data_IF_143081470701
#
_entry.id   IF_143081470701
#
_cell.length_a   1.000
_cell.length_b   1.000
_cell.length_c   1.000
_cell.angle_alpha   90.00
_cell.angle_beta   90.00
_cell.angle_gamma   90.00
#
_symmetry.space_group_name_H-M   'P 1'
#
loop_
_entity.id
_entity.type
_entity.pdbx_description
1 polymer ?
#
# COMPACT_ATOMS: atom_id res chain seq x y z
N UNK A 1 18.45 33.02 -24.52
CA UNK A 1 16.89 32.45 -25.14
C UNK A 1 16.32 31.99 -23.77
N UNK A 2 15.11 32.83 -23.45
CA UNK A 2 14.35 32.26 -22.68
C UNK A 2 12.72 31.08 -23.82
N UNK A 3 12.97 30.09 -23.69
CA UNK A 3 12.01 30.17 -24.68
C UNK A 3 10.48 29.93 -23.63
N UNK A 4 9.68 30.98 -24.22
CA UNK A 4 8.15 30.75 -23.46
C UNK A 4 7.41 29.31 -23.48
N UNK A 5 6.77 29.29 -22.38
CA UNK A 5 6.64 27.66 -22.52
C UNK A 5 4.95 27.89 -21.36
N UNK A 6 3.84 28.12 -22.73
CA UNK A 6 2.95 28.28 -22.29
C UNK A 6 1.78 27.32 -20.52
N UNK A 7 0.90 27.99 -19.81
CA UNK A 7 0.50 27.63 -18.91
C UNK A 7 0.65 25.95 -18.73
N UNK A 8 -0.27 25.80 -19.71
CA UNK A 8 -0.92 24.11 -19.54
C UNK A 8 0.01 23.57 -19.77
N UNK A 9 1.13 24.07 -20.14
CA UNK A 9 2.62 23.06 -20.40
C UNK A 9 3.35 22.99 -19.24
N UNK A 10 3.18 23.95 -18.65
CA UNK A 10 3.92 23.95 -17.31
C UNK A 10 3.58 22.87 -16.36
N UNK A 11 4.67 21.76 -15.59
CA UNK A 11 4.37 20.86 -14.64
C UNK A 11 3.43 22.26 -13.38
N UNK A 12 2.53 20.76 -12.74
CA UNK A 12 2.36 21.62 -11.63
C UNK A 12 2.96 22.05 -10.68
N UNK A 13 2.19 23.39 -9.97
CA UNK A 13 3.35 23.89 -8.93
C UNK A 13 3.59 22.77 -7.65
N UNK A 14 2.35 22.57 -7.63
CA UNK A 14 2.03 21.52 -6.21
C UNK A 14 1.88 20.14 -6.79
N UNK A 15 2.84 19.09 -5.98
CA UNK A 15 2.59 17.48 -5.88
C UNK A 15 2.14 17.07 -4.43
N UNK A 16 1.41 16.30 -4.62
CA UNK A 16 1.21 15.83 -3.35
C UNK A 16 2.03 14.22 -3.13
N UNK A 17 2.52 14.25 -2.24
CA UNK A 17 2.95 12.43 -2.30
C UNK A 17 2.37 12.11 -0.51
N UNK A 18 2.08 11.15 -1.22
CA UNK A 18 1.21 10.27 -0.10
C UNK A 18 2.08 8.92 0.12
N UNK A 19 2.68 8.53 1.46
CA UNK A 19 3.52 6.98 1.39
C UNK A 19 3.02 7.06 3.35
N UNK A 20 2.36 5.30 2.67
CA UNK A 20 2.01 4.72 3.90
C UNK A 20 3.20 3.51 4.32
N UNK A 21 3.11 3.32 5.53
CA UNK A 21 3.76 1.95 6.00
C UNK A 21 3.10 0.60 5.54
N UNK A 22 3.37 -0.21 5.64
CA UNK A 22 2.46 -1.69 5.68
C UNK A 22 2.89 -2.56 6.62
N UNK A 23 3.28 -2.56 7.68
CA UNK A 23 3.68 -3.42 9.37
C UNK A 23 2.60 -3.21 9.79
N UNK A 24 1.31 -3.25 10.43
CA UNK A 24 1.05 -2.93 11.69
C UNK A 24 -0.05 -1.78 11.36
N UNK A 25 0.33 -1.18 10.21
CA UNK A 25 -0.20 0.47 9.40
C UNK A 25 -1.92 -0.29 8.59
N UNK A 26 -1.33 -0.44 7.59
CA UNK A 26 -2.21 -1.37 6.27
C UNK A 26 -2.71 -2.93 6.59
N UNK A 27 -1.53 -3.71 7.02
CA UNK A 27 -2.38 -4.81 7.93
C UNK A 27 -1.44 -5.10 9.15
N UNK A 28 -2.59 -6.22 9.82
CA UNK A 28 -2.15 -6.70 11.29
C UNK A 28 -0.67 -7.48 11.33
N UNK A 29 0.29 -6.99 10.73
CA UNK A 29 0.79 -8.28 10.33
C UNK A 29 1.66 -8.99 11.47
N UNK A 30 2.02 -8.20 13.10
CA UNK A 30 2.57 -8.29 14.37
C UNK A 30 1.21 -9.37 14.60
N UNK A 31 0.32 -9.14 14.38
CA UNK A 31 -0.96 -10.32 14.90
C UNK A 31 -0.50 -11.76 13.84
N UNK A 32 -0.97 -11.28 12.78
CA UNK A 32 -1.01 -12.61 11.85
C UNK A 32 0.13 -13.55 12.02
N UNK A 33 1.49 -13.21 12.03
CA UNK A 33 2.72 -13.66 12.55
C UNK A 33 2.98 -14.33 13.23
N UNK A 34 2.25 -13.96 14.36
CA UNK A 34 1.99 -14.66 15.76
C UNK A 34 1.05 -16.12 15.25
N UNK A 35 0.58 -16.87 14.58
CA UNK A 35 -0.71 -17.31 13.77
C UNK A 35 -0.29 -18.05 12.28
N UNK A 36 0.89 -18.07 11.95
CA UNK A 36 1.20 -18.51 9.95
C UNK A 36 1.03 -19.78 10.12
N UNK A 37 0.86 -20.65 11.26
CA UNK A 37 0.64 -22.35 11.35
C UNK A 37 -1.22 -22.73 11.42
N UNK A 38 -1.33 -21.28 12.36
CA UNK A 38 -2.95 -21.63 12.61
C UNK A 38 -3.82 -21.57 11.91
N UNK A 39 -5.00 -22.17 11.75
CA UNK A 39 -6.09 -21.85 11.13
C UNK A 39 -6.90 -20.76 11.82
N UNK A 40 -7.04 -19.68 10.90
CA UNK A 40 -7.74 -18.29 11.92
C UNK A 40 -9.48 -18.83 12.09
N UNK A 41 -9.68 -17.98 12.91
CA UNK A 41 -11.37 -18.01 13.82
C UNK A 41 -12.21 -17.09 12.60
N UNK A 42 -13.20 -17.73 12.60
CA UNK A 42 -14.15 -16.78 11.62
C UNK A 42 -14.21 -15.51 11.74
N UNK A 43 -14.29 -14.97 13.11
CA UNK A 43 -14.35 -14.09 13.59
C UNK A 43 -12.66 -13.27 13.02
N UNK A 44 -11.82 -13.45 13.19
CA UNK A 44 -10.52 -12.86 12.53
C UNK A 44 -10.83 -12.94 11.49
N UNK A 45 -11.02 -13.91 10.49
CA UNK A 45 -11.07 -14.28 9.06
C UNK A 45 -12.04 -12.94 8.85
N UNK A 46 -13.23 -12.50 9.05
CA UNK A 46 -14.14 -11.39 8.78
C UNK A 46 -13.66 -10.03 9.31
N UNK A 47 -12.57 -9.72 10.32
CA UNK A 47 -11.95 -8.67 10.26
C UNK A 47 -10.98 -8.67 9.19
N UNK A 48 -10.04 -9.90 8.67
CA UNK A 48 -9.52 -9.44 7.64
C UNK A 48 -9.88 -8.74 6.69
N UNK A 49 -11.32 -9.11 6.24
CA UNK A 49 -12.06 -8.83 5.28
C UNK A 49 -12.20 -7.36 5.01
N UNK A 50 -12.50 -6.80 6.14
CA UNK A 50 -12.94 -5.51 6.65
C UNK A 50 -11.75 -4.77 6.46
N UNK A 51 -10.67 -5.35 6.51
CA UNK A 51 -9.17 -4.97 7.05
C UNK A 51 -8.58 -4.18 5.20
N UNK A 52 -9.28 -5.62 4.33
CA UNK A 52 -8.82 -5.46 3.01
C UNK A 52 -10.03 -4.14 2.38
N UNK A 53 -10.58 -4.35 2.42
CA UNK A 53 -11.85 -3.58 1.80
C UNK A 53 -11.63 -2.40 2.46
N UNK A 54 -10.85 -1.84 3.33
CA UNK A 54 -10.87 -0.53 3.96
C UNK A 54 -9.33 0.19 3.10
N UNK A 55 -8.43 -0.72 3.71
CA UNK A 55 -7.05 -0.69 2.75
C UNK A 55 -7.13 -0.40 1.39
N UNK A 56 -8.13 -1.18 0.64
CA UNK A 56 -8.53 -1.17 -0.60
C UNK A 56 -9.15 0.48 -0.98
N UNK A 57 -10.00 1.08 -0.36
CA UNK A 57 -10.32 2.46 -0.82
C UNK A 57 -9.75 3.57 -0.56
N UNK A 58 -8.65 2.97 0.56
CA UNK A 58 -8.07 3.90 1.23
C UNK A 58 -6.68 4.39 0.32
N UNK A 59 -6.31 3.14 -0.61
CA UNK A 59 -5.05 3.61 -1.48
C UNK A 59 -5.68 3.80 -2.66
N UNK A 60 -7.25 3.52 -2.95
CA UNK A 60 -7.20 3.95 -4.41
C UNK A 60 -7.99 5.38 -4.41
N UNK A 61 -8.29 5.73 -2.92
CA UNK A 61 -8.39 7.22 -2.70
C UNK A 61 -6.93 8.05 -2.79
N UNK A 62 -6.02 7.76 -2.17
CA UNK A 62 -4.46 7.88 -2.28
C UNK A 62 -3.98 8.20 -3.40
N UNK A 63 -4.35 7.47 -4.48
CA UNK A 63 -3.45 7.83 -5.47
C UNK A 63 -4.39 8.41 -6.42
N UNK A 64 -5.56 8.32 -6.47
CA UNK A 64 -6.35 9.86 -6.96
C UNK A 64 -5.89 11.29 -6.25
N UNK A 65 -5.52 11.23 -5.27
CA UNK A 65 -5.39 12.52 -4.56
C UNK A 65 -3.69 12.96 -5.04
N UNK A 66 -2.82 12.01 -4.79
CA UNK A 66 -1.49 12.44 -5.47
C UNK A 66 -0.66 11.05 -5.40
N UNK A 67 0.72 11.35 -5.58
CA UNK A 67 1.61 10.14 -5.66
C UNK A 67 1.98 9.21 -4.62
N UNK A 68 1.02 8.35 -4.83
CA UNK A 68 1.27 7.15 -3.50
C UNK A 68 2.28 6.34 -3.39
N UNK A 69 2.77 6.10 -2.40
CA UNK A 69 4.20 4.67 -1.97
C UNK A 69 3.74 4.32 -1.30
N UNK A 70 4.06 2.85 -1.14
CA UNK A 70 4.02 2.27 0.19
C UNK A 70 5.71 1.68 0.76
N UNK A 71 6.01 2.40 1.48
CA UNK A 71 7.66 2.09 2.12
C UNK A 71 7.47 1.38 3.53
N UNK A 72 8.25 0.22 3.06
CA UNK A 72 8.18 -0.57 5.03
C UNK A 72 9.60 -0.89 5.18
N UNK A 73 10.16 -1.13 6.42
CA UNK A 73 11.10 -1.65 6.43
C UNK A 73 11.45 -3.24 6.89
N UNK A 74 10.36 -3.57 5.73
CA UNK A 74 10.58 -5.74 5.71
C UNK A 74 11.06 -4.90 4.43
N UNK A 75 11.83 -6.99 4.12
CA UNK A 75 12.27 -7.25 2.76
C UNK A 75 11.48 -7.01 1.23
N UNK A 76 11.94 -6.92 0.41
CA UNK A 76 11.16 -6.88 -1.08
C UNK A 76 10.21 -7.92 -1.48
N UNK A 77 9.40 -8.28 -1.69
CA UNK A 77 8.48 -8.97 -1.78
C UNK A 77 7.41 -8.97 -0.80
N UNK A 78 7.59 -8.79 0.89
CA UNK A 78 6.76 -9.41 1.80
C UNK A 78 5.63 -8.59 2.12
N UNK A 79 5.15 -7.37 1.25
CA UNK A 79 3.93 -6.82 1.49
C UNK A 79 2.85 -7.45 0.23
N UNK A 80 3.79 -7.98 -0.73
CA UNK A 80 2.82 -8.39 -2.28
C UNK A 80 2.65 -10.43 -1.15
N UNK A 81 3.78 -10.73 -0.93
CA UNK A 81 3.58 -12.71 0.09
C UNK A 81 2.61 -12.29 1.35
N UNK A 82 2.82 -11.32 2.27
CA UNK A 82 1.81 -11.21 3.10
C UNK A 82 0.59 -10.80 2.74
N UNK A 83 -0.26 -10.19 1.84
CA UNK A 83 -1.14 -9.83 0.73
C UNK A 83 -1.83 -10.93 0.39
N UNK A 84 -1.21 -11.76 -0.22
CA UNK A 84 -1.78 -12.86 -1.25
C UNK A 84 -2.21 -14.39 -0.20
N UNK A 85 -1.63 -13.45 1.35
CA UNK A 85 -1.71 -15.23 2.42
C UNK A 85 -3.19 -14.51 3.09
N UNK A 86 -2.99 -13.26 3.01
CA UNK A 86 -4.21 -12.76 4.12
C UNK A 86 -5.43 -11.78 3.72
N UNK A 87 -5.17 -11.41 2.77
CA UNK A 87 -5.41 -10.21 2.25
C UNK A 87 -5.52 -9.88 0.40
N UNK A 88 -5.99 -11.45 -0.38
CA UNK A 88 -5.47 -11.40 -1.62
C UNK A 88 -6.29 -10.74 -2.34
N UNK A 89 -7.41 -9.48 -2.14
CA UNK A 89 -8.24 -9.23 -3.09
C UNK A 89 -7.64 -7.29 -3.58
N UNK A 90 -6.57 -7.08 -1.63
CA UNK A 90 -5.21 -6.02 -2.58
C UNK A 90 -4.16 -6.22 -3.71
N UNK A 91 -4.48 -7.30 -4.16
CA UNK A 91 -3.21 -7.49 -4.97
C UNK A 91 -3.59 -7.09 -6.07
N UNK A 92 -4.57 -6.71 -6.89
CA UNK A 92 -4.85 -5.87 -7.83
C UNK A 92 -4.91 -4.09 -7.77
N UNK A 93 -5.04 -3.55 -6.43
CA UNK A 93 -4.52 -2.70 -6.23
C UNK A 93 -3.32 -2.19 -5.94
N UNK A 94 -2.37 -3.33 -5.42
CA UNK A 94 -0.93 -3.35 -5.19
C UNK A 94 -0.17 -2.93 -6.50
N UNK A 95 -0.37 -3.25 -7.03
CA UNK A 95 0.13 -3.22 -8.80
C UNK A 95 0.06 -2.14 -9.25
N UNK A 96 -1.10 -1.08 -8.80
CA UNK A 96 -0.83 0.13 -9.22
C UNK A 96 -0.05 1.09 -8.42
N UNK A 97 0.01 0.51 -7.17
CA UNK A 97 1.05 1.51 -6.04
C UNK A 97 2.35 1.14 -5.94
N UNK A 98 3.70 2.09 -5.85
CA UNK A 98 5.08 1.43 -5.93
C UNK A 98 5.37 1.29 -4.54
N UNK A 99 5.79 0.11 -4.36
CA UNK A 99 5.99 -0.33 -3.21
C UNK A 99 7.63 -0.51 -3.38
N UNK A 100 7.74 0.00 -1.72
CA UNK A 100 9.91 0.09 -1.76
C UNK A 100 10.33 -0.75 -0.44
N UNK A 101 10.92 -1.13 -0.47
CA UNK A 101 11.82 -1.80 0.87
C UNK A 101 12.82 -0.67 1.31
N UNK A 102 12.93 -0.26 2.52
CA UNK A 102 13.72 0.50 2.80
C UNK A 102 15.04 -0.12 3.35
N UNK A 103 14.80 -1.42 3.81
CA UNK A 103 15.98 -2.09 4.05
C UNK A 103 17.07 -2.76 3.15
N UNK A 104 16.15 -2.87 1.90
CA UNK A 104 17.68 -3.13 0.82
C UNK A 104 17.80 -2.08 -0.20
N UNK A 105 19.00 -1.88 -0.13
CA UNK A 105 19.54 -0.11 -0.51
C UNK A 105 19.81 -0.50 -2.22
#
# INVERSE_FOLDING_TARGET
SKVWVPQAQRPPKHQTVIIFDWDDTLLCTSFLNLRLEQALSPVVERHLREIEGAAKRLLELAMRLGHTFIITNAMSGWVEYSSAKWVPELLPVLQQVRIISARTK
#
